data_IF_873501751972
#
_entry.id   IF_873501751972
#
_cell.length_a   1.000
_cell.length_b   1.000
_cell.length_c   1.000
_cell.angle_alpha   90.00
_cell.angle_beta   90.00
_cell.angle_gamma   90.00
#
_symmetry.space_group_name_H-M   'P 1'
#
loop_
_entity.id
_entity.type
_entity.pdbx_description
1 polymer ?
#
# COMPACT_ATOMS: atom_id res chain seq x y z
N UNK A 1 -33.99 -48.79 -26.29
CA UNK A 1 -33.39 -48.20 -27.24
C UNK A 1 -33.94 -46.42 -27.50
N UNK A 2 -33.40 -46.00 -26.76
CA UNK A 2 -33.47 -44.24 -26.64
C UNK A 2 -32.63 -43.69 -25.39
N UNK A 3 -31.57 -42.71 -25.77
CA UNK A 3 -31.12 -41.82 -26.53
C UNK A 3 -30.90 -40.71 -25.94
N UNK A 4 -29.76 -40.75 -25.28
CA UNK A 4 -29.65 -39.74 -24.03
C UNK A 4 -29.34 -38.13 -24.72
N UNK A 5 -30.01 -37.56 -25.07
CA UNK A 5 -29.61 -35.98 -25.32
C UNK A 5 -28.87 -35.28 -23.83
N UNK A 6 -27.72 -34.65 -24.64
CA UNK A 6 -27.16 -33.44 -23.66
C UNK A 6 -26.94 -32.30 -24.61
N UNK A 7 -27.39 -30.98 -24.03
CA UNK A 7 -27.52 -29.80 -24.66
C UNK A 7 -26.12 -29.41 -24.59
N UNK A 8 -25.32 -29.05 -25.55
CA UNK A 8 -24.10 -28.37 -25.88
C UNK A 8 -24.39 -26.81 -25.42
N UNK A 9 -23.85 -26.18 -25.07
CA UNK A 9 -23.02 -24.82 -24.81
C UNK A 9 -22.90 -23.91 -26.18
N UNK A 10 -22.78 -23.26 -27.06
CA UNK A 10 -22.11 -22.51 -28.09
C UNK A 10 -21.92 -21.72 -27.75
N UNK A 11 -21.04 -21.14 -27.53
CA UNK A 11 -19.97 -19.60 -27.87
C UNK A 11 -19.84 -19.19 -28.83
N UNK A 12 -20.77 -18.31 -29.34
CA UNK A 12 -20.54 -17.45 -30.56
C UNK A 12 -19.76 -16.57 -30.41
N UNK A 13 -18.57 -16.89 -30.70
CA UNK A 13 -17.22 -15.53 -30.93
C UNK A 13 -17.18 -15.19 -32.80
N UNK A 14 -17.62 -13.90 -32.86
CA UNK A 14 -17.54 -13.28 -33.80
C UNK A 14 -16.32 -12.54 -34.28
N UNK A 15 -15.78 -13.28 -35.34
CA UNK A 15 -14.25 -13.03 -36.03
C UNK A 15 -14.61 -12.93 -37.21
N UNK A 16 -14.32 -12.04 -38.25
CA UNK A 16 -14.63 -11.75 -39.75
C UNK A 16 -13.57 -12.31 -40.42
N UNK A 17 -14.00 -12.88 -41.38
CA UNK A 17 -13.68 -13.89 -42.33
C UNK A 17 -12.67 -13.45 -43.60
N UNK A 18 -11.18 -13.98 -44.02
CA UNK A 18 -10.35 -14.52 -44.88
C UNK A 18 -9.73 -15.04 -44.97
N UNK A 19 -9.68 -16.31 -45.16
CA UNK A 19 -8.97 -17.02 -45.92
C UNK A 19 -7.18 -17.16 -46.29
N UNK A 20 -6.91 -18.60 -45.49
CA UNK A 20 -5.90 -20.05 -45.61
C UNK A 20 -4.46 -19.54 -46.15
N UNK A 21 -3.60 -19.39 -45.17
CA UNK A 21 -2.27 -20.18 -45.54
C UNK A 21 -1.18 -20.48 -44.58
N UNK A 22 -0.20 -21.51 -44.60
CA UNK A 22 0.01 -22.21 -43.54
C UNK A 22 2.20 -21.86 -43.49
N UNK A 23 2.46 -21.55 -42.04
CA UNK A 23 3.81 -22.08 -41.77
C UNK A 23 4.69 -21.28 -41.45
N UNK A 24 5.07 -21.62 -39.86
CA UNK A 24 6.72 -21.30 -38.93
C UNK A 24 7.49 -20.41 -39.30
N UNK A 25 7.56 -19.64 -37.58
CA UNK A 25 8.74 -19.73 -37.18
C UNK A 25 9.33 -18.22 -37.53
N UNK A 26 9.37 -17.36 -36.26
CA UNK A 26 10.89 -17.04 -35.70
C UNK A 26 10.78 -15.97 -34.77
N UNK A 27 11.53 -15.44 -34.01
CA UNK A 27 11.31 -14.66 -32.50
C UNK A 27 11.39 -13.28 -32.84
N UNK A 28 10.91 -12.61 -32.29
CA UNK A 28 11.08 -11.26 -31.74
C UNK A 28 10.61 -10.92 -30.53
N UNK A 29 11.28 -10.18 -29.60
CA UNK A 29 10.96 -9.53 -28.75
C UNK A 29 10.40 -8.39 -29.23
N UNK A 30 9.44 -7.71 -28.59
CA UNK A 30 8.82 -6.66 -28.47
C UNK A 30 8.44 -5.94 -27.09
N UNK A 31 9.03 -4.97 -27.22
CA UNK A 31 9.15 -4.15 -25.67
C UNK A 31 7.51 -3.38 -25.07
N UNK A 32 6.87 -4.56 -24.64
CA UNK A 32 5.68 -3.51 -23.56
C UNK A 32 5.59 -2.14 -23.07
N UNK A 33 5.95 -1.37 -24.18
CA UNK A 33 5.51 0.11 -23.57
C UNK A 33 4.39 0.20 -22.67
N UNK A 34 4.83 0.81 -21.82
CA UNK A 34 3.90 1.29 -20.51
C UNK A 34 2.70 2.01 -20.97
N UNK A 35 1.71 1.43 -21.21
CA UNK A 35 0.76 2.20 -21.93
C UNK A 35 0.00 3.15 -21.40
N UNK A 36 0.61 4.78 -21.06
CA UNK A 36 0.31 5.79 -20.53
C UNK A 36 -1.25 6.52 -20.75
N UNK A 37 -2.15 5.24 -20.09
CA UNK A 37 -3.30 6.00 -19.77
C UNK A 37 -3.63 7.50 -19.79
N UNK A 38 -4.47 8.18 -20.73
CA UNK A 38 -4.97 9.07 -21.34
C UNK A 38 -5.63 9.74 -19.58
N UNK A 39 -5.36 10.87 -19.28
CA UNK A 39 -5.94 11.43 -18.13
C UNK A 39 -7.28 11.35 -17.97
N UNK A 40 -7.90 10.52 -16.65
CA UNK A 40 -9.31 10.53 -16.85
C UNK A 40 -10.04 11.69 -16.14
N UNK A 41 -11.17 12.53 -16.70
CA UNK A 41 -11.86 13.15 -16.75
C UNK A 41 -11.73 12.93 -15.15
N UNK A 42 -11.89 14.26 -14.47
CA UNK A 42 -11.95 14.86 -12.86
C UNK A 42 -13.06 14.11 -12.49
N UNK A 43 -13.20 12.82 -12.39
CA UNK A 43 -14.76 12.01 -11.46
C UNK A 43 -14.90 12.98 -9.91
N UNK A 44 -16.24 13.48 -10.01
CA UNK A 44 -16.44 13.71 -8.34
C UNK A 44 -16.54 12.84 -7.66
N UNK A 45 -15.43 12.57 -6.70
CA UNK A 45 -15.54 12.10 -5.69
C UNK A 45 -16.43 11.58 -4.32
N UNK A 46 -17.18 10.50 -4.37
CA UNK A 46 -18.22 10.14 -3.51
C UNK A 46 -17.34 10.70 -1.93
N UNK A 47 -17.70 11.40 -1.06
CA UNK A 47 -17.43 11.41 0.00
C UNK A 47 -17.99 10.34 1.16
N UNK A 48 -17.24 9.35 1.67
CA UNK A 48 -17.62 8.06 2.58
C UNK A 48 -18.33 6.74 1.90
N UNK A 49 -18.79 5.75 2.55
CA UNK A 49 -18.71 4.09 2.17
C UNK A 49 -18.16 3.31 2.73
N UNK A 50 -17.97 1.87 2.28
CA UNK A 50 -17.74 0.72 3.62
C UNK A 50 -16.65 0.59 2.31
N UNK A 51 -16.10 -0.17 2.50
CA UNK A 51 -14.84 -1.36 2.08
C UNK A 51 -14.94 -2.55 2.80
N UNK A 52 -15.02 -3.55 2.12
CA UNK A 52 -15.46 -5.06 2.79
C UNK A 52 -14.04 -5.41 2.18
N UNK A 53 -13.11 -5.88 3.15
CA UNK A 53 -12.09 -6.59 2.79
C UNK A 53 -11.60 -7.69 3.37
N UNK A 54 -11.64 -9.01 2.55
CA UNK A 54 -11.54 -10.61 3.15
C UNK A 54 -10.06 -10.93 3.38
N UNK A 55 -9.63 -11.10 4.91
CA UNK A 55 -8.75 -11.31 5.21
C UNK A 55 -8.28 -12.51 5.54
N UNK A 56 -6.64 -13.31 5.49
CA UNK A 56 -6.31 -15.05 5.93
C UNK A 56 -6.45 -14.99 6.96
N UNK A 57 -6.78 -14.16 8.14
CA UNK A 57 -6.76 -14.65 9.63
C UNK A 57 -7.33 -13.47 10.05
N UNK A 58 -7.62 -13.73 11.24
CA UNK A 58 -7.60 -13.10 12.63
C UNK A 58 -6.23 -12.74 12.86
N UNK A 59 -6.21 -11.65 13.40
CA UNK A 59 -4.68 -10.74 14.16
C UNK A 59 -4.85 -11.20 15.59
N UNK A 60 -3.50 -12.04 16.22
CA UNK A 60 -3.22 -12.64 17.74
C UNK A 60 -3.35 -11.19 18.83
N UNK A 61 -3.09 -9.88 18.58
CA UNK A 61 -3.12 -8.59 18.66
C UNK A 61 -3.14 -7.83 17.85
N UNK A 62 -3.07 -6.76 18.78
CA UNK A 62 -3.48 -4.90 17.61
C UNK A 62 -2.15 -4.20 18.21
N UNK A 63 -1.38 -5.04 18.82
CA UNK A 63 0.51 -3.93 19.09
C UNK A 63 1.28 -4.23 17.96
N UNK A 64 1.18 -3.70 17.44
CA UNK A 64 1.77 -4.34 15.81
C UNK A 64 3.46 -4.30 16.00
N UNK A 65 4.14 -4.15 17.15
CA UNK A 65 5.70 -4.22 17.37
C UNK A 65 5.67 -5.65 17.76
N UNK A 66 5.00 -6.13 18.78
CA UNK A 66 4.83 -7.27 19.71
C UNK A 66 4.93 -8.73 19.02
N UNK A 67 5.21 -9.31 19.90
CA UNK A 67 6.06 -10.88 19.51
C UNK A 67 4.68 -11.32 19.04
N UNK A 68 3.31 -11.37 19.27
CA UNK A 68 2.23 -11.55 19.12
C UNK A 68 1.70 -11.30 17.35
N UNK A 69 2.36 -10.27 16.94
CA UNK A 69 1.92 -9.67 15.62
C UNK A 69 2.43 -10.27 14.62
N UNK A 70 2.62 -11.93 14.87
CA UNK A 70 2.64 -12.56 13.47
C UNK A 70 1.79 -12.73 11.63
N UNK A 71 0.43 -11.85 12.44
CA UNK A 71 -0.31 -11.75 11.05
C UNK A 71 0.22 -10.65 10.24
N UNK A 72 0.12 -10.99 9.24
CA UNK A 72 0.84 -9.82 8.30
C UNK A 72 -0.34 -8.60 7.75
N UNK A 73 -1.74 -9.30 7.57
CA UNK A 73 -2.83 -8.52 7.61
C UNK A 73 -3.20 -7.92 9.24
N UNK A 74 -3.30 -8.11 10.25
CA UNK A 74 -2.94 -7.59 11.15
C UNK A 74 -1.75 -6.35 11.82
N UNK A 75 -1.03 -6.32 10.81
CA UNK A 75 0.27 -5.37 11.27
C UNK A 75 0.05 -4.49 9.96
N UNK A 76 -0.98 -4.74 9.11
CA UNK A 76 -1.62 -3.94 7.95
C UNK A 76 -2.72 -2.55 8.97
N UNK A 77 -3.62 -3.68 9.31
CA UNK A 77 -4.55 -2.82 9.80
C UNK A 77 -4.08 -2.29 11.32
N UNK A 78 -3.28 -2.69 11.84
CA UNK A 78 -2.45 -1.79 13.01
C UNK A 78 -1.45 -0.63 13.14
N UNK A 79 -0.67 -0.90 11.70
CA UNK A 79 0.43 -0.03 11.61
C UNK A 79 -0.53 0.57 10.72
N UNK A 80 -0.19 0.19 9.54
CA UNK A 80 0.02 1.31 8.19
C UNK A 80 -1.59 2.73 7.97
N UNK A 81 -2.56 1.98 8.82
CA UNK A 81 -3.53 2.92 8.54
C UNK A 81 -3.86 3.34 10.53
N UNK A 82 -3.64 3.29 11.26
CA UNK A 82 -3.86 3.54 12.54
C UNK A 82 -2.82 4.56 13.03
N UNK A 83 -1.58 4.17 12.97
CA UNK A 83 -0.38 4.87 13.47
C UNK A 83 0.08 5.82 12.12
N UNK A 84 0.49 6.89 13.02
CA UNK A 84 0.92 8.50 12.27
C UNK A 84 2.14 8.42 12.01
N UNK A 85 2.70 8.37 11.01
CA UNK A 85 4.59 8.04 10.23
C UNK A 85 4.53 9.49 9.87
N UNK A 86 6.19 9.74 10.08
CA UNK A 86 6.54 11.09 9.29
C UNK A 86 6.40 11.09 7.86
N UNK A 87 6.41 10.32 7.40
CA UNK A 87 6.63 10.64 5.58
C UNK A 87 5.49 9.59 5.23
N UNK A 88 4.93 10.11 3.91
CA UNK A 88 4.14 9.01 3.35
C UNK A 88 5.09 8.72 1.93
N UNK A 89 4.49 7.73 1.35
CA UNK A 89 5.47 7.61 -0.58
C UNK A 89 4.24 8.10 -1.25
N UNK A 90 4.32 8.58 -1.81
CA UNK A 90 3.29 9.20 -3.03
C UNK A 90 3.95 8.88 -4.27
N UNK A 91 3.13 9.16 -5.64
CA UNK A 91 3.99 9.16 -7.09
C UNK A 91 3.87 10.94 -7.10
N UNK A 92 5.39 10.95 -7.65
CA UNK A 92 5.58 12.70 -8.33
C UNK A 92 5.75 12.35 -9.62
N UNK A 93 4.83 12.25 -10.67
CA UNK A 93 5.19 11.88 -12.32
C UNK A 93 5.48 10.10 -11.97
N UNK A 94 6.27 9.76 -12.80
CA UNK A 94 7.04 8.21 -13.10
C UNK A 94 7.76 7.53 -11.16
N UNK A 95 8.36 8.77 -10.75
CA UNK A 95 8.62 8.38 -9.67
C UNK A 95 8.08 8.36 -8.62
N UNK A 96 8.61 7.27 -7.11
CA UNK A 96 8.02 7.27 -5.68
C UNK A 96 8.85 8.57 -5.25
N UNK A 97 8.39 9.09 -4.42
CA UNK A 97 9.03 10.29 -3.64
C UNK A 97 8.28 9.46 -2.16
N UNK A 98 8.99 10.32 -1.06
CA UNK A 98 8.79 10.85 0.20
C UNK A 98 8.32 12.29 0.29
N UNK A 99 6.98 11.93 0.94
CA UNK A 99 6.26 13.45 1.19
C UNK A 99 5.99 13.33 2.51
N UNK A 100 6.64 14.49 3.22
CA UNK A 100 5.74 14.85 4.58
C UNK A 100 4.43 14.70 4.99
N UNK A 101 4.32 13.73 6.14
CA UNK A 101 2.71 13.78 6.35
C UNK A 101 2.20 14.97 6.92
N UNK A 102 0.97 14.93 7.42
CA UNK A 102 -0.05 15.45 8.29
C UNK A 102 0.59 16.13 9.90
N UNK A 103 1.22 15.13 10.29
CA UNK A 103 2.29 14.98 11.73
C UNK A 103 3.54 16.36 11.48
N UNK A 104 3.60 16.52 10.65
CA UNK A 104 4.90 17.39 10.01
C UNK A 104 4.79 18.85 10.13
N UNK A 105 5.05 19.83 10.57
CA UNK A 105 5.23 21.32 10.37
C UNK A 105 6.06 21.92 8.95
N UNK A 106 6.94 20.64 8.44
CA UNK A 106 7.97 21.65 7.63
C UNK A 106 8.92 19.74 7.24
N UNK A 107 9.67 19.98 6.05
CA UNK A 107 10.41 18.91 6.00
C UNK A 107 11.69 18.39 6.86
N UNK A 108 11.96 17.34 7.12
CA UNK A 108 13.55 17.56 8.41
C UNK A 108 14.56 18.09 7.91
N UNK A 109 15.53 18.79 8.84
CA UNK A 109 16.50 19.64 8.64
C UNK A 109 17.36 18.37 8.91
N UNK A 110 18.90 18.19 7.81
CA UNK A 110 19.54 17.26 7.81
C UNK A 110 20.85 17.77 8.05
N UNK A 111 21.58 18.14 9.09
CA UNK A 111 22.89 18.02 9.68
C UNK A 111 23.91 17.06 9.56
N UNK A 112 24.83 17.07 8.10
CA UNK A 112 25.30 16.12 7.94
C UNK A 112 27.17 16.10 8.61
N UNK A 113 27.81 14.99 8.96
CA UNK A 113 28.83 14.52 9.92
C UNK A 113 28.85 13.45 10.75
N UNK A 114 29.97 13.63 11.67
CA UNK A 114 29.87 12.48 12.41
C UNK A 114 29.57 13.21 14.37
N UNK A 115 28.33 12.98 14.45
CA UNK A 115 27.23 12.26 14.26
C UNK A 115 26.04 13.19 13.34
N UNK A 116 25.90 12.41 12.20
CA UNK A 116 24.57 12.95 12.03
C UNK A 116 23.55 12.97 12.59
N UNK A 117 22.85 14.49 12.26
CA UNK A 117 21.51 14.92 12.87
C UNK A 117 20.51 14.93 12.19
N UNK A 118 19.29 14.51 12.21
CA UNK A 118 18.22 15.10 11.61
C UNK A 118 17.40 15.37 12.33
N UNK A 119 17.14 16.75 12.52
CA UNK A 119 15.97 17.45 13.11
C UNK A 119 14.25 17.59 12.37
N UNK A 120 13.64 17.03 13.28
CA UNK A 120 12.20 17.14 13.09
C UNK A 120 11.15 18.21 13.57
N UNK A 121 10.45 19.27 12.75
CA UNK A 121 9.41 19.88 13.17
C UNK A 121 7.77 19.36 12.95
N UNK A 122 7.23 18.84 14.24
CA UNK A 122 6.13 18.11 14.14
C UNK A 122 4.79 19.34 13.89
N UNK A 123 3.60 19.16 13.39
CA UNK A 123 2.93 20.27 13.76
C UNK A 123 1.87 20.31 14.71
N UNK A 124 1.72 21.52 15.28
CA UNK A 124 1.38 21.81 16.56
C UNK A 124 -0.23 21.34 17.02
N UNK A 125 -0.66 21.15 15.38
CA UNK A 125 -1.87 20.80 15.41
C UNK A 125 -1.96 19.41 15.20
N UNK A 126 -1.29 18.82 15.10
CA UNK A 126 -1.04 17.01 15.34
C UNK A 126 -1.93 16.14 16.49
N UNK A 127 -3.07 15.80 16.42
CA UNK A 127 -3.20 14.64 17.41
C UNK A 127 -3.36 13.23 17.07
N UNK A 128 -3.74 12.71 18.05
CA UNK A 128 -4.12 11.42 18.52
C UNK A 128 -5.20 11.46 18.36
N UNK A 129 -6.45 9.90 17.84
CA UNK A 129 -7.82 10.00 17.72
C UNK A 129 -8.47 10.47 19.05
N UNK A 130 -8.15 10.65 20.43
CA UNK A 130 -8.46 10.84 21.47
C UNK A 130 -8.33 12.16 22.03
N UNK A 131 -7.49 12.74 20.89
CA UNK A 131 -7.25 14.25 20.58
C UNK A 131 -6.02 14.72 21.91
N UNK A 132 -5.40 14.19 22.16
CA UNK A 132 -4.02 14.19 23.15
C UNK A 132 -2.86 14.84 21.64
N UNK A 133 -2.12 15.32 21.70
CA UNK A 133 -1.50 16.17 21.12
C UNK A 133 -0.26 15.13 20.72
N UNK A 134 0.43 14.90 19.58
CA UNK A 134 1.45 14.26 19.07
C UNK A 134 2.83 15.16 19.30
N UNK A 135 3.55 14.29 20.13
CA UNK A 135 4.79 15.09 20.55
C UNK A 135 6.34 13.91 20.23
N UNK A 136 7.18 14.59 20.45
CA UNK A 136 8.37 14.02 20.25
C UNK A 136 8.61 12.98 21.44
N UNK A 137 7.89 12.92 22.05
CA UNK A 137 7.47 11.98 23.26
C UNK A 137 7.35 10.37 22.85
N UNK A 138 6.14 10.92 22.22
CA UNK A 138 5.78 9.53 21.01
C UNK A 138 6.71 8.94 20.42
N UNK A 139 7.35 9.50 19.32
CA UNK A 139 8.40 9.24 18.78
C UNK A 139 9.46 8.42 19.56
N UNK A 140 10.14 8.82 20.33
CA UNK A 140 10.91 8.49 21.54
C UNK A 140 10.62 7.32 21.89
N UNK A 141 9.40 7.48 22.56
CA UNK A 141 9.14 6.28 23.28
C UNK A 141 8.95 5.16 22.34
N UNK A 142 8.40 5.14 21.17
CA UNK A 142 8.20 3.87 20.56
C UNK A 142 9.46 3.49 20.03
N UNK A 143 10.27 4.39 19.35
CA UNK A 143 11.57 4.11 19.03
C UNK A 143 12.71 3.09 20.19
N UNK A 144 12.41 3.92 21.26
CA UNK A 144 13.06 3.03 22.99
C UNK A 144 12.46 1.85 22.71
N UNK A 145 10.98 1.41 22.73
CA UNK A 145 10.28 0.54 22.69
C UNK A 145 10.56 -0.78 21.51
N UNK A 146 10.78 -0.54 20.33
CA UNK A 146 10.97 -1.47 19.27
C UNK A 146 12.89 -1.79 20.15
N UNK A 147 13.71 -1.42 20.34
CA UNK A 147 14.88 -1.06 20.62
C UNK A 147 15.23 -1.92 21.77
N UNK A 148 14.58 -1.46 22.80
CA UNK A 148 14.78 -2.39 24.38
C UNK A 148 13.95 -2.92 24.86
N UNK A 149 12.60 -3.46 23.93
CA UNK A 149 12.18 -3.77 24.37
C UNK A 149 11.73 -5.84 24.53
N UNK A 150 10.94 -6.15 25.75
CA UNK A 150 11.55 -7.41 25.84
C UNK A 150 10.67 -8.15 24.72
N UNK A 151 9.66 -7.71 24.75
CA UNK A 151 8.61 -8.40 23.45
C UNK A 151 8.10 -7.91 22.25
N UNK A 152 9.15 -7.82 21.75
CA UNK A 152 9.19 -7.46 20.56
C UNK A 152 9.15 -8.63 19.14
N UNK A 153 8.17 -8.62 18.00
CA UNK A 153 8.29 -9.90 16.71
C UNK A 153 9.74 -9.48 16.34
N UNK A 154 10.69 -8.76 16.47
CA UNK A 154 11.36 -8.72 14.63
C UNK A 154 13.00 -8.36 15.88
N UNK A 155 13.03 -9.09 17.20
CA UNK A 155 14.07 -8.72 17.91
C UNK A 155 15.50 -9.84 17.16
#
# INVERSE_FOLDING_TARGET
MAGLTASALVLAGCSSNSTSSTSSSSASADSSAAESAAPADAMALQQGGTVVIGAEQEPDCMDWIASCAGSIWGSYMAQVTTIPVVFNVRKAGEDWVPEISGIMASEPVVSAGPPQTVTYKLNPDAVWSDGTPITSADLKYTALAIRDGEDILDK
#
